data_IF_511581651449
#
_entry.id   IF_511581651449
#
_cell.length_a   1.000
_cell.length_b   1.000
_cell.length_c   1.000
_cell.angle_alpha   90.00
_cell.angle_beta   90.00
_cell.angle_gamma   90.00
#
_symmetry.space_group_name_H-M   'P 1'
#
loop_
_entity.id
_entity.type
_entity.pdbx_description
1 polymer ?
#
# COMPACT_ATOMS: atom_id res chain seq x y z
N UNK A 1 36.14 54.96 -4.68
CA UNK A 1 34.82 54.44 -5.99
C UNK A 1 35.33 53.13 -6.39
N UNK A 2 34.96 52.07 -6.08
CA UNK A 2 35.02 50.72 -6.85
C UNK A 2 33.70 50.23 -7.52
N UNK A 3 33.23 50.22 -8.07
CA UNK A 3 32.47 49.58 -8.82
C UNK A 3 32.01 48.19 -8.28
N UNK A 4 30.95 47.65 -8.12
CA UNK A 4 30.44 46.80 -7.50
C UNK A 4 29.60 45.75 -8.76
N UNK A 5 29.99 45.11 -9.64
CA UNK A 5 29.43 44.77 -11.10
C UNK A 5 28.18 43.97 -10.49
N UNK A 6 27.10 43.87 -11.44
CA UNK A 6 25.71 43.27 -11.22
C UNK A 6 26.61 41.70 -11.28
N UNK A 7 26.11 40.90 -9.91
CA UNK A 7 26.08 39.45 -10.60
C UNK A 7 24.24 39.01 -10.79
N UNK A 8 24.78 38.90 -12.61
CA UNK A 8 23.63 38.06 -13.16
C UNK A 8 22.76 37.03 -11.86
N UNK A 9 21.93 37.27 -11.46
CA UNK A 9 20.76 36.25 -11.61
C UNK A 9 20.49 35.26 -12.33
N UNK A 10 21.13 34.01 -12.46
CA UNK A 10 20.79 32.93 -13.78
C UNK A 10 19.57 32.55 -13.27
N UNK A 11 18.23 33.50 -13.77
CA UNK A 11 17.21 32.32 -13.39
C UNK A 11 16.96 30.76 -13.75
N UNK A 12 17.19 30.20 -12.82
CA UNK A 12 17.27 28.45 -12.86
C UNK A 12 15.58 28.42 -13.78
N UNK A 13 15.33 28.30 -15.21
CA UNK A 13 14.42 27.74 -15.58
C UNK A 13 13.98 26.24 -14.84
N UNK A 14 12.92 26.32 -14.23
CA UNK A 14 12.51 25.22 -13.32
C UNK A 14 11.58 24.66 -14.51
N UNK A 15 11.51 22.81 -14.26
CA UNK A 15 11.26 22.20 -15.66
C UNK A 15 9.54 22.08 -14.65
N UNK A 16 8.63 21.81 -15.07
CA UNK A 16 7.45 21.84 -14.51
C UNK A 16 7.08 20.40 -14.88
N UNK A 17 6.83 19.47 -13.89
CA UNK A 17 5.99 18.61 -13.93
C UNK A 17 4.42 18.63 -13.42
N UNK A 18 3.77 17.84 -14.18
CA UNK A 18 2.57 17.34 -13.75
C UNK A 18 2.18 16.28 -12.31
N UNK A 19 1.00 16.79 -11.08
CA UNK A 19 1.22 15.86 -9.86
C UNK A 19 -0.33 15.94 -9.60
N UNK A 20 -0.74 15.18 -8.64
CA UNK A 20 -1.77 15.53 -7.63
C UNK A 20 -1.34 16.03 -6.36
N UNK A 21 -1.43 17.27 -5.86
CA UNK A 21 -1.26 17.91 -4.55
C UNK A 21 -2.35 18.06 -3.89
N UNK A 22 -2.20 17.77 -2.31
CA UNK A 22 -2.90 18.59 -1.71
C UNK A 22 -2.16 19.10 -0.72
N UNK A 23 -3.35 20.45 -0.54
CA UNK A 23 -2.76 21.47 0.42
C UNK A 23 -3.52 21.32 1.92
N UNK A 24 -4.29 20.29 2.73
CA UNK A 24 -4.15 19.91 3.33
C UNK A 24 -5.94 19.92 3.24
N UNK A 25 -6.79 20.12 2.09
CA UNK A 25 -8.04 20.69 2.30
C UNK A 25 -8.48 19.68 0.74
N UNK A 26 -8.10 20.22 -0.31
CA UNK A 26 -8.33 19.71 -1.37
C UNK A 26 -7.85 19.51 -2.46
N UNK A 27 -7.59 18.23 -3.12
CA UNK A 27 -6.52 17.24 -3.77
C UNK A 27 -7.01 18.08 -5.16
N UNK A 28 -5.34 18.66 -5.52
CA UNK A 28 -5.86 18.99 -7.46
C UNK A 28 -4.89 18.68 -7.89
N UNK A 29 -4.91 18.56 -9.57
CA UNK A 29 -3.93 18.09 -10.27
C UNK A 29 -3.48 19.33 -10.71
N UNK A 30 -2.01 19.59 -10.58
CA UNK A 30 -1.28 20.89 -11.14
C UNK A 30 -0.07 21.20 -11.57
N UNK A 31 0.76 22.01 -12.47
CA UNK A 31 2.23 21.68 -12.41
C UNK A 31 2.44 22.24 -11.40
N UNK A 32 3.91 21.45 -11.16
CA UNK A 32 4.93 22.07 -10.13
C UNK A 32 6.31 21.57 -10.55
N UNK A 33 7.08 22.21 -9.70
CA UNK A 33 8.48 22.00 -10.39
C UNK A 33 8.79 20.99 -10.29
N UNK A 34 9.49 20.06 -11.39
CA UNK A 34 9.96 18.68 -11.63
C UNK A 34 11.43 18.43 -9.97
N UNK A 35 11.49 17.43 -9.59
CA UNK A 35 12.35 17.97 -8.31
C UNK A 35 13.29 17.14 -9.11
N UNK A 36 14.61 18.20 -8.15
CA UNK A 36 16.05 17.71 -8.48
C UNK A 36 16.43 16.43 -7.97
N UNK A 37 17.35 15.67 -8.44
CA UNK A 37 17.70 14.43 -7.48
C UNK A 37 18.59 14.89 -5.94
N UNK A 38 17.60 14.12 -5.37
CA UNK A 38 18.24 13.80 -4.21
C UNK A 38 19.38 13.29 -3.44
N UNK A 39 19.98 13.68 -2.24
CA UNK A 39 21.82 12.45 -2.40
C UNK A 39 20.63 11.06 -1.71
N UNK A 40 21.77 10.23 -2.67
CA UNK A 40 21.26 8.87 -2.24
C UNK A 40 20.34 8.03 -2.61
N UNK A 41 19.45 8.82 -3.48
CA UNK A 41 18.15 8.24 -4.26
C UNK A 41 18.43 8.20 -5.68
N UNK A 42 17.06 7.82 -6.61
CA UNK A 42 17.00 7.85 -8.01
C UNK A 42 16.04 9.06 -7.73
N UNK A 43 15.67 9.57 -8.88
CA UNK A 43 14.79 10.36 -9.42
C UNK A 43 14.10 9.40 -10.96
N UNK A 44 12.64 9.04 -10.26
CA UNK A 44 12.08 7.69 -11.61
C UNK A 44 10.94 8.47 -12.06
N UNK A 45 10.76 8.16 -13.49
CA UNK A 45 9.39 8.50 -14.20
C UNK A 45 8.78 7.63 -14.32
N UNK A 46 7.72 8.20 -13.41
CA UNK A 46 6.75 7.21 -12.71
C UNK A 46 5.71 6.91 -14.23
N UNK A 47 5.48 5.65 -14.35
CA UNK A 47 4.67 4.85 -15.70
C UNK A 47 3.37 4.83 -15.13
N UNK A 48 2.89 4.27 -14.12
CA UNK A 48 1.31 3.89 -13.26
C UNK A 48 1.75 3.75 -12.41
N UNK A 49 1.29 5.09 -11.16
CA UNK A 49 0.14 4.38 -9.91
C UNK A 49 -1.06 3.76 -9.18
N UNK A 50 -0.89 3.27 -8.53
CA UNK A 50 -2.50 2.95 -7.88
C UNK A 50 -2.76 3.81 -6.97
N UNK A 51 -4.06 3.93 -6.59
CA UNK A 51 -4.91 4.30 -6.11
C UNK A 51 -5.06 3.25 -4.39
N UNK A 52 -4.56 4.08 -3.30
CA UNK A 52 -4.95 3.25 -2.10
C UNK A 52 -5.75 4.16 -1.71
N UNK A 53 -6.64 3.01 -0.37
CA UNK A 53 -7.97 3.63 0.35
C UNK A 53 -7.02 4.83 1.37
N UNK A 54 -5.59 4.44 1.87
CA UNK A 54 -5.13 5.69 2.85
C UNK A 54 -5.06 7.18 1.72
N UNK A 55 -5.15 6.99 0.15
CA UNK A 55 -4.59 8.13 0.11
C UNK A 55 -6.27 9.26 -0.14
N UNK A 56 -7.49 8.06 0.43
CA UNK A 56 -8.56 8.68 0.67
C UNK A 56 -8.83 9.28 1.99
N UNK A 57 -8.19 8.44 3.25
CA UNK A 57 -7.99 8.64 3.99
C UNK A 57 -7.04 9.99 4.61
N UNK A 58 -6.06 10.34 4.23
CA UNK A 58 -5.43 11.51 3.76
C UNK A 58 -5.87 12.60 3.57
N UNK A 59 -6.97 12.49 2.98
CA UNK A 59 -7.84 13.76 1.84
C UNK A 59 -9.07 13.89 2.84
N UNK A 60 -9.73 13.16 4.04
CA UNK A 60 -10.23 13.45 4.97
C UNK A 60 -9.18 13.64 6.74
N UNK A 61 -8.25 14.28 6.37
CA UNK A 61 -7.59 14.73 7.28
C UNK A 61 -6.52 13.47 8.50
N UNK A 62 -6.61 11.95 7.79
CA UNK A 62 -5.90 11.51 8.74
C UNK A 62 -4.44 11.45 8.14
N UNK A 63 -3.14 11.92 9.27
CA UNK A 63 -1.64 12.03 9.11
C UNK A 63 -1.43 13.89 9.33
N UNK A 64 -2.62 14.73 8.66
CA UNK A 64 -2.30 15.70 8.34
C UNK A 64 -1.33 16.27 6.88
N UNK A 65 -1.49 15.29 6.44
CA UNK A 65 -0.19 15.64 5.43
C UNK A 65 -1.02 16.97 4.34
N UNK A 66 0.17 17.36 3.31
CA UNK A 66 -0.04 18.18 2.24
C UNK A 66 1.63 17.89 1.57
N UNK A 67 1.86 17.83 0.15
CA UNK A 67 2.34 17.52 -0.88
C UNK A 67 1.66 16.97 -1.69
N UNK A 68 2.63 15.94 -2.40
CA UNK A 68 2.15 15.25 -3.55
C UNK A 68 1.39 13.85 -3.27
N UNK A 69 0.57 13.25 -3.77
CA UNK A 69 -0.18 12.07 -2.73
C UNK A 69 0.38 10.73 -3.96
N UNK A 70 0.19 9.83 -3.30
CA UNK A 70 0.76 8.41 -4.21
C UNK A 70 1.97 8.06 -3.47
N UNK A 71 1.80 6.44 -3.11
CA UNK A 71 2.61 5.54 -2.47
C UNK A 71 3.11 4.11 -3.62
N UNK A 72 2.05 3.36 -4.37
CA UNK A 72 1.93 2.65 -5.34
C UNK A 72 2.46 3.54 -6.40
N UNK A 73 3.44 2.45 -7.28
CA UNK A 73 3.93 2.42 -8.21
C UNK A 73 5.10 1.96 -9.05
N UNK A 74 4.94 2.27 -10.17
CA UNK A 74 5.99 1.88 -10.77
C UNK A 74 6.39 2.63 -12.09
N UNK A 75 7.97 2.41 -12.43
CA UNK A 75 8.40 3.69 -13.18
C UNK A 75 9.37 3.33 -13.97
N UNK A 76 10.60 4.07 -14.07
CA UNK A 76 11.81 3.59 -14.95
C UNK A 76 12.70 4.58 -14.22
N UNK A 77 14.01 4.70 -13.72
CA UNK A 77 15.28 5.64 -12.97
C UNK A 77 15.42 5.91 -14.40
N UNK A 78 15.85 7.51 -13.91
CA UNK A 78 15.49 8.80 -14.70
C UNK A 78 17.15 9.48 -14.71
N UNK A 79 17.15 9.42 -13.63
CA UNK A 79 18.45 9.72 -13.34
C UNK A 79 18.98 9.39 -12.00
N UNK A 80 20.10 9.07 -11.49
CA UNK A 80 20.71 8.18 -10.04
C UNK A 80 21.89 7.65 -10.69
N UNK A 81 22.52 6.30 -10.03
CA UNK A 81 23.53 5.85 -9.74
C UNK A 81 23.52 5.14 -11.18
N UNK A 82 24.81 5.15 -12.01
CA UNK A 82 24.40 4.15 -13.66
C UNK A 82 24.27 3.17 -13.50
N UNK A 83 24.23 2.13 -12.56
CA UNK A 83 23.83 0.84 -12.62
C UNK A 83 22.20 0.34 -12.31
N UNK A 84 21.42 1.95 -12.01
CA UNK A 84 20.19 1.97 -11.91
C UNK A 84 18.92 2.65 -12.91
N UNK A 85 20.55 3.46 -13.89
CA UNK A 85 19.64 4.29 -14.67
C UNK A 85 19.52 3.06 -16.25
N UNK A 86 17.58 3.61 -16.39
CA UNK A 86 16.95 2.78 -17.57
C UNK A 86 16.40 1.08 -16.51
N UNK A 87 16.83 1.18 -15.40
CA UNK A 87 16.22 0.05 -14.62
C UNK A 87 14.68 0.63 -14.59
N UNK A 88 14.03 -0.55 -14.06
CA UNK A 88 12.25 -0.57 -14.02
C UNK A 88 11.75 -0.98 -12.72
N UNK A 89 11.46 -0.01 -11.94
CA UNK A 89 11.60 -0.26 -10.66
C UNK A 89 10.49 0.07 -9.65
N UNK A 90 9.82 -0.47 -8.52
CA UNK A 90 8.75 -0.53 -8.06
C UNK A 90 9.80 0.21 -6.59
N UNK A 91 9.35 0.52 -5.32
CA UNK A 91 9.69 1.23 -4.16
C UNK A 91 8.58 0.81 -3.10
N UNK A 92 10.01 0.79 -1.92
CA UNK A 92 9.33 1.03 -0.34
C UNK A 92 8.95 2.35 0.16
N UNK A 93 7.83 2.46 0.54
CA UNK A 93 7.11 4.09 0.45
C UNK A 93 8.05 4.29 2.66
N UNK A 94 8.89 3.52 2.90
CA UNK A 94 8.62 4.06 4.47
C UNK A 94 10.50 4.40 4.13
N UNK A 95 11.14 5.33 4.51
CA UNK A 95 12.21 5.85 3.53
C UNK A 95 12.79 6.71 5.50
N UNK A 96 13.70 5.68 5.38
CA UNK A 96 14.37 5.45 7.11
C UNK A 96 15.51 6.29 6.85
N UNK A 97 16.28 6.70 8.33
CA UNK A 97 17.43 7.82 8.48
C UNK A 97 19.01 6.72 8.08
N UNK A 98 18.43 5.17 8.60
CA UNK A 98 19.23 4.16 8.28
C UNK A 98 20.35 4.38 9.55
N UNK A 99 20.53 4.74 10.16
CA UNK A 99 21.48 5.29 11.14
C UNK A 99 20.63 5.06 12.84
N UNK A 100 19.56 5.14 12.90
CA UNK A 100 18.70 4.64 14.54
C UNK A 100 19.21 3.41 14.92
N UNK A 101 19.04 2.85 16.09
CA UNK A 101 18.80 1.71 16.69
C UNK A 101 18.18 0.68 16.12
N UNK A 102 16.57 1.62 16.12
CA UNK A 102 15.65 0.34 15.20
C UNK A 102 15.87 -0.05 13.76
N UNK A 103 16.95 1.19 12.78
CA UNK A 103 17.15 0.73 11.92
C UNK A 103 18.22 -0.90 11.97
N UNK A 104 19.36 -0.26 13.03
CA UNK A 104 20.12 -1.45 13.16
C UNK A 104 19.78 -2.78 13.75
N UNK A 105 18.33 -3.08 13.88
CA UNK A 105 17.94 -4.24 14.35
C UNK A 105 16.99 -4.44 13.14
N UNK A 106 16.86 -4.01 11.95
CA UNK A 106 16.27 -4.32 10.74
C UNK A 106 14.94 -3.92 10.65
N UNK A 107 14.61 -2.96 11.22
CA UNK A 107 13.30 -2.45 11.41
C UNK A 107 12.75 -1.21 11.13
N UNK A 108 13.74 -0.90 9.72
CA UNK A 108 13.91 0.83 8.74
C UNK A 108 12.07 0.60 8.49
N UNK A 109 11.26 0.10 8.18
CA UNK A 109 9.82 0.71 8.58
C UNK A 109 9.16 0.94 9.74
N UNK A 110 10.21 0.64 10.98
CA UNK A 110 9.20 1.67 11.90
C UNK A 110 9.99 2.56 12.55
N UNK A 111 11.36 2.91 11.43
CA UNK A 111 11.97 3.80 11.99
C UNK A 111 11.04 5.20 12.52
N UNK A 112 11.65 6.40 13.92
CA UNK A 112 10.92 6.92 14.37
C UNK A 112 11.05 8.46 13.89
N UNK A 113 12.19 8.83 12.84
CA UNK A 113 12.43 9.21 12.20
C UNK A 113 12.31 9.20 10.40
N UNK A 114 11.75 8.45 10.25
CA UNK A 114 10.65 7.78 8.56
C UNK A 114 9.95 9.25 8.37
N UNK A 115 10.56 9.49 6.72
CA UNK A 115 9.51 9.86 6.11
C UNK A 115 8.71 8.45 5.43
N UNK A 116 7.94 9.40 4.81
CA UNK A 116 6.27 8.47 3.66
C UNK A 116 5.90 8.55 3.01
N UNK A 117 6.73 8.19 1.72
CA UNK A 117 6.02 8.90 0.24
C UNK A 117 4.51 8.64 0.37
N UNK A 118 4.01 9.82 0.10
CA UNK A 118 3.05 10.56 0.09
C UNK A 118 1.81 10.56 1.34
N UNK A 119 2.33 10.22 2.05
CA UNK A 119 1.95 9.93 3.09
C UNK A 119 2.10 11.24 4.24
N UNK A 120 3.65 11.02 5.04
CA UNK A 120 4.44 11.62 5.69
C UNK A 120 5.78 12.72 5.46
N UNK A 121 5.98 13.65 5.39
CA UNK A 121 7.07 14.45 4.72
C UNK A 121 7.60 14.30 3.89
N UNK A 122 7.45 13.53 2.69
CA UNK A 122 7.83 13.08 1.60
C UNK A 122 6.74 13.06 0.52
N UNK A 123 7.08 13.61 -0.39
CA UNK A 123 6.22 13.64 -1.86
C UNK A 123 5.80 12.07 -2.16
N UNK A 124 4.77 12.39 -3.11
CA UNK A 124 4.06 10.80 -3.54
C UNK A 124 4.40 10.97 -4.93
N UNK A 125 3.63 9.88 -5.60
CA UNK A 125 3.76 8.93 -6.80
C UNK A 125 2.46 9.12 -7.63
N UNK A 126 1.81 10.13 -7.49
CA UNK A 126 0.89 10.68 -8.55
C UNK A 126 1.35 12.07 -9.02
N UNK A 127 2.34 11.87 -9.84
CA UNK A 127 3.31 12.17 -10.39
C UNK A 127 3.72 12.28 -11.67
N UNK A 128 4.59 12.96 -12.65
CA UNK A 128 5.54 12.44 -13.62
C UNK A 128 6.97 11.95 -13.31
N UNK A 129 7.45 12.50 -12.44
CA UNK A 129 8.70 12.30 -11.40
C UNK A 129 8.51 12.03 -9.78
N UNK A 130 9.35 11.13 -9.33
CA UNK A 130 9.59 11.15 -7.50
C UNK A 130 10.71 10.94 -7.57
N UNK A 131 11.80 11.48 -6.37
CA UNK A 131 12.91 11.02 -5.39
C UNK A 131 12.37 9.72 -4.57
N UNK A 132 13.17 8.15 -4.75
CA UNK A 132 13.24 7.43 -3.89
C UNK A 132 14.67 7.11 -3.23
N UNK A 133 14.91 7.34 -2.52
CA UNK A 133 16.63 6.39 -2.11
C UNK A 133 16.36 4.84 -2.41
N UNK A 134 17.74 5.22 -2.85
CA UNK A 134 18.00 3.74 -3.55
C UNK A 134 18.50 2.59 -2.77
N UNK A 135 17.98 2.39 -1.22
CA UNK A 135 18.14 1.07 -0.52
C UNK A 135 16.30 1.06 -0.40
N UNK A 136 15.24 1.74 -0.83
CA UNK A 136 13.69 1.32 -1.23
C UNK A 136 13.35 1.00 -2.12
N UNK A 137 14.63 0.87 -3.15
CA UNK A 137 14.04 0.66 -4.64
C UNK A 137 14.08 -1.22 -4.63
N UNK A 138 13.80 -1.51 -6.14
CA UNK A 138 13.16 -3.12 -5.99
C UNK A 138 13.05 -3.53 -7.41
N UNK A 139 13.86 -3.23 -8.44
CA UNK A 139 14.38 -3.78 -9.82
C UNK A 139 12.86 -5.07 -10.30
N UNK A 140 11.82 -4.68 -11.34
CA UNK A 140 10.72 -5.26 -11.69
C UNK A 140 10.98 -6.21 -12.48
N UNK A 141 11.02 -7.47 -12.78
CA UNK A 141 11.56 -8.46 -13.28
C UNK A 141 10.76 -8.22 -14.57
N UNK A 142 11.46 -8.35 -15.97
CA UNK A 142 10.95 -8.20 -17.41
C UNK A 142 9.48 -8.52 -17.77
N UNK A 143 8.99 -10.04 -17.08
CA UNK A 143 7.98 -10.58 -17.54
C UNK A 143 7.26 -10.16 -16.88
N UNK A 144 7.29 -9.05 -15.52
CA UNK A 144 6.06 -8.66 -14.86
C UNK A 144 5.56 -7.01 -15.52
N UNK A 145 4.31 -6.93 -15.85
CA UNK A 145 4.23 -5.74 -16.53
C UNK A 145 3.70 -4.86 -15.57
N UNK A 146 3.70 -3.21 -15.99
CA UNK A 146 3.78 -2.37 -15.12
C UNK A 146 2.24 -2.57 -14.55
N UNK A 147 1.15 -2.85 -15.25
CA UNK A 147 -0.31 -2.91 -14.66
C UNK A 147 -0.06 -3.93 -13.42
N UNK A 148 0.77 -5.00 -13.27
CA UNK A 148 0.73 -5.75 -12.32
C UNK A 148 1.87 -5.65 -11.29
N UNK A 149 3.11 -4.76 -11.82
CA UNK A 149 4.09 -4.51 -11.03
C UNK A 149 3.64 -3.51 -10.13
N UNK A 150 3.05 -2.53 -9.96
CA UNK A 150 1.93 -1.74 -9.56
C UNK A 150 1.67 -2.02 -8.04
N UNK A 151 1.47 -3.60 -8.24
CA UNK A 151 1.10 -3.90 -6.84
C UNK A 151 2.19 -4.65 -5.88
N UNK A 152 3.05 -4.42 -6.06
CA UNK A 152 4.20 -5.07 -5.24
C UNK A 152 4.47 -4.36 -4.02
N UNK A 153 3.57 -3.00 -3.80
CA UNK A 153 3.66 -2.66 -2.21
C UNK A 153 2.06 -2.68 -1.94
N UNK A 154 0.94 -3.29 -2.45
CA UNK A 154 -0.02 -3.41 -1.57
C UNK A 154 -0.09 -5.25 -1.22
N UNK A 155 0.55 -5.79 -2.33
CA UNK A 155 0.94 -7.41 -1.73
C UNK A 155 1.85 -7.65 -1.33
N UNK A 156 3.09 -6.63 -0.71
CA UNK A 156 4.24 -6.69 0.19
C UNK A 156 3.50 -6.64 1.53
N UNK A 157 2.35 -5.43 1.45
CA UNK A 157 1.49 -5.38 3.01
C UNK A 157 0.74 -6.61 2.82
N UNK A 158 0.19 -7.34 2.06
CA UNK A 158 -0.22 -8.76 2.14
C UNK A 158 0.77 -9.69 3.04
N UNK A 159 1.83 -9.60 2.28
CA UNK A 159 2.90 -10.86 2.57
C UNK A 159 2.91 -10.03 3.94
N UNK A 160 3.05 -9.66 4.75
CA UNK A 160 3.71 -8.68 6.25
C UNK A 160 2.83 -9.42 7.49
N UNK A 161 1.61 -10.26 7.21
CA UNK A 161 0.82 -10.73 7.93
C UNK A 161 1.72 -12.36 8.07
N UNK A 162 2.60 -13.06 7.19
CA UNK A 162 3.37 -13.74 7.03
C UNK A 162 4.70 -13.85 8.27
N UNK A 163 5.24 -12.47 8.19
CA UNK A 163 6.29 -12.22 9.25
C UNK A 163 5.71 -11.85 10.82
N UNK A 164 4.48 -11.41 10.44
CA UNK A 164 3.42 -11.43 11.84
C UNK A 164 2.96 -12.59 12.66
N UNK A 165 2.79 -13.24 11.81
CA UNK A 165 2.19 -15.03 12.74
C UNK A 165 2.59 -16.01 11.94
N UNK A 166 2.98 -17.05 12.26
CA UNK A 166 3.29 -18.20 11.58
C UNK A 166 1.98 -19.02 11.27
N UNK A 167 1.86 -19.05 9.76
CA UNK A 167 1.02 -20.00 9.43
C UNK A 167 0.85 -21.26 9.40
N UNK A 168 0.15 -22.10 10.11
CA UNK A 168 1.08 -23.66 9.54
C UNK A 168 -0.54 -24.55 8.64
N UNK A 169 0.54 -25.13 7.38
CA UNK A 169 -0.47 -26.23 6.72
C UNK A 169 -1.54 -26.55 6.92
N UNK A 170 -2.59 -26.38 6.47
CA UNK A 170 -4.53 -26.76 6.93
C UNK A 170 -4.64 -25.84 8.33
N UNK A 171 -4.10 -24.72 8.44
CA UNK A 171 -5.14 -24.08 9.44
C UNK A 171 -6.19 -23.47 8.96
N UNK A 172 -7.28 -23.57 9.37
CA UNK A 172 -8.72 -23.07 9.61
C UNK A 172 -8.29 -21.35 9.60
N UNK A 173 -8.46 -20.52 8.60
CA UNK A 173 -8.09 -19.26 8.45
C UNK A 173 -9.48 -18.45 8.41
N UNK A 174 -9.99 -17.10 8.86
CA UNK A 174 -10.60 -16.64 8.05
C UNK A 174 -10.47 -15.17 8.05
N UNK A 175 -10.56 -14.46 6.71
CA UNK A 175 -9.86 -12.94 5.91
C UNK A 175 -11.81 -12.47 6.44
N UNK A 176 -11.49 -11.29 6.82
CA UNK A 176 -12.97 -10.15 6.95
C UNK A 176 -12.56 -9.18 5.70
N UNK A 177 -13.41 -9.15 4.98
CA UNK A 177 -13.27 -7.97 4.03
C UNK A 177 -12.76 -8.27 2.65
N UNK A 178 -13.54 -8.20 1.92
CA UNK A 178 -13.60 -8.12 0.09
C UNK A 178 -13.26 -7.21 -0.54
N UNK A 179 -12.39 -6.43 -0.14
CA UNK A 179 -11.61 -4.97 -1.05
C UNK A 179 -10.15 -5.39 -1.18
N UNK A 180 -9.31 -4.76 -1.74
CA UNK A 180 -8.56 -5.07 -2.35
C UNK A 180 -7.60 -5.82 -1.31
N UNK A 181 -7.10 -5.31 -0.20
CA UNK A 181 -5.78 -5.90 0.37
C UNK A 181 -6.66 -7.29 0.91
N UNK A 182 -8.04 -7.19 1.55
CA UNK A 182 -8.26 -8.53 2.07
C UNK A 182 -8.45 -9.89 1.01
N UNK A 183 -8.75 -9.52 -0.47
CA UNK A 183 -8.31 -10.19 -1.42
C UNK A 183 -7.01 -10.94 -1.49
N UNK A 184 -5.94 -10.00 -1.53
CA UNK A 184 -4.37 -10.42 -1.48
C UNK A 184 -4.24 -10.76 -0.42
N UNK A 185 -4.95 -10.72 0.91
CA UNK A 185 -4.52 -11.47 2.07
C UNK A 185 -4.68 -13.06 1.98
N UNK A 186 -6.13 -13.14 1.71
CA UNK A 186 -6.82 -14.32 1.35
C UNK A 186 -5.86 -15.20 0.46
N UNK A 187 -5.18 -14.51 -0.32
CA UNK A 187 -4.64 -15.44 -1.49
C UNK A 187 -3.38 -15.50 -0.85
N UNK A 188 -2.47 -15.04 -0.35
CA UNK A 188 -1.25 -15.26 0.48
C UNK A 188 -1.07 -16.32 1.65
N UNK A 189 -2.50 -15.38 2.19
CA UNK A 189 -2.51 -17.02 3.23
C UNK A 189 -2.52 -18.39 2.91
N UNK A 190 -3.44 -18.96 1.37
CA UNK A 190 -3.74 -19.82 0.37
C UNK A 190 -2.37 -20.65 0.18
N UNK A 191 -1.60 -19.72 -0.49
CA UNK A 191 -0.55 -19.89 -0.77
C UNK A 191 0.64 -20.77 0.50
N UNK A 192 0.68 -19.78 1.82
CA UNK A 192 1.49 -20.55 2.61
C UNK A 192 0.80 -21.57 3.21
N UNK A 193 -0.63 -22.51 2.78
CA UNK A 193 -1.04 -23.39 2.75
C UNK A 193 -2.08 -23.82 3.57
N UNK A 194 -2.41 -22.47 3.92
CA UNK A 194 -3.76 -22.66 5.16
C UNK A 194 -5.30 -22.73 3.78
N UNK A 195 -6.33 -23.18 5.12
CA UNK A 195 -7.59 -23.74 4.67
C UNK A 195 -8.11 -22.02 4.75
N UNK A 196 -8.55 -21.18 3.56
CA UNK A 196 -8.99 -19.23 3.86
C UNK A 196 -10.27 -19.94 3.52
N UNK A 197 -11.25 -18.78 4.52
CA UNK A 197 -12.46 -18.28 3.95
C UNK A 197 -12.40 -17.38 4.13
N UNK A 198 -12.88 -16.14 3.29
CA UNK A 198 -13.34 -14.81 3.30
C UNK A 198 -14.74 -14.45 3.10
N UNK A 199 -15.00 -13.91 3.89
CA UNK A 199 -16.34 -13.07 4.32
C UNK A 199 -15.88 -11.52 3.84
N UNK A 200 -17.19 -11.45 2.98
CA UNK A 200 -17.90 -9.87 2.60
C UNK A 200 -18.92 -9.59 2.32
N UNK A 201 -19.01 -8.60 1.22
CA UNK A 201 -20.09 -8.13 1.04
C UNK A 201 -20.76 -8.27 -0.48
N UNK A 202 -19.59 -8.11 -1.47
CA UNK A 202 -19.48 -7.67 -2.61
C UNK A 202 -19.30 -9.26 -3.53
N UNK A 203 -20.38 -9.55 -3.86
CA UNK A 203 -20.30 -11.08 -4.68
C UNK A 203 -19.33 -11.43 -6.03
N UNK A 204 -19.31 -9.94 -6.60
CA UNK A 204 -18.26 -9.94 -7.25
C UNK A 204 -16.68 -9.83 -7.43
N UNK A 205 -16.37 -9.28 -6.06
CA UNK A 205 -15.05 -9.21 -4.97
C UNK A 205 -14.05 -10.82 -5.08
N UNK A 206 -16.02 -11.37 -4.11
CA UNK A 206 -15.77 -12.81 -3.68
C UNK A 206 -15.39 -14.04 -4.88
N UNK A 207 -15.71 -13.26 -6.23
CA UNK A 207 -15.92 -14.56 -7.44
C UNK A 207 -14.08 -14.60 -7.71
N UNK A 208 -13.66 -13.72 -7.50
CA UNK A 208 -12.27 -13.48 -8.05
C UNK A 208 -11.65 -14.60 -7.26
N UNK A 209 -11.89 -14.44 -6.00
CA UNK A 209 -11.56 -15.82 -4.69
C UNK A 209 -12.15 -17.16 -5.29
N UNK A 210 -13.07 -17.28 -5.40
CA UNK A 210 -13.93 -18.70 -6.16
C UNK A 210 -13.17 -19.11 -7.00
N UNK A 211 -12.74 -18.57 -8.26
CA UNK A 211 -12.15 -19.17 -9.26
C UNK A 211 -10.88 -19.49 -8.97
N UNK A 212 -10.26 -19.21 -8.06
CA UNK A 212 -8.90 -19.66 -7.67
C UNK A 212 -8.94 -20.76 -6.35
N UNK A 213 -10.06 -21.41 -6.04
CA UNK A 213 -10.23 -22.70 -4.85
C UNK A 213 -10.16 -21.98 -3.68
N UNK A 214 -10.45 -20.61 -3.61
CA UNK A 214 -10.68 -19.91 -1.88
C UNK A 214 -11.93 -19.94 -1.68
N UNK A 215 -12.48 -20.38 -0.29
CA UNK A 215 -13.82 -20.26 -0.05
C UNK A 215 -14.17 -18.84 0.48
N UNK A 216 -15.76 -18.66 -0.25
CA UNK A 216 -16.04 -17.39 0.51
C UNK A 216 -17.66 -17.30 0.59
N UNK A 217 -18.02 -16.26 1.33
CA UNK A 217 -19.26 -16.28 2.24
C UNK A 217 -19.66 -14.91 2.10
N UNK A 218 -20.86 -14.46 1.45
CA UNK A 218 -21.48 -13.33 1.88
C UNK A 218 -21.54 -13.00 3.52
N UNK A 219 -21.54 -11.86 4.22
CA UNK A 219 -21.40 -11.59 5.79
C UNK A 219 -23.27 -12.14 5.84
N UNK A 220 -23.77 -11.66 5.11
CA UNK A 220 -25.14 -12.02 5.21
C UNK A 220 -26.06 -13.20 6.07
N UNK A 221 -24.92 -14.15 4.92
CA UNK A 221 -25.44 -15.71 5.14
C UNK A 221 -23.57 -16.50 5.98
N UNK A 222 -23.17 -15.34 6.74
CA UNK A 222 -21.83 -16.07 7.51
C UNK A 222 -22.36 -16.49 8.63
N UNK A 223 -22.59 -18.07 9.02
CA UNK A 223 -22.63 -18.03 10.47
C UNK A 223 -21.04 -18.46 11.17
N UNK A 224 -20.64 -17.16 11.84
CA UNK A 224 -19.49 -17.22 12.44
C UNK A 224 -18.77 -18.24 13.34
N UNK A 225 -17.86 -19.37 12.95
CA UNK A 225 -17.17 -20.25 13.56
C UNK A 225 -16.00 -19.61 14.53
N UNK A 226 -15.10 -20.70 15.02
CA UNK A 226 -14.05 -19.64 15.97
C UNK A 226 -12.91 -20.08 15.20
N UNK A 227 -12.29 -19.27 14.75
CA UNK A 227 -10.67 -19.53 14.17
C UNK A 227 -9.83 -19.58 14.85
N UNK A 228 -8.94 -20.00 14.49
CA UNK A 228 -7.17 -20.00 15.20
C UNK A 228 -6.64 -18.44 14.63
N UNK A 229 -6.56 -18.26 13.90
CA UNK A 229 -6.63 -16.63 12.68
C UNK A 229 -7.71 -16.01 11.92
N UNK A 230 -7.95 -14.93 12.58
CA UNK A 230 -8.59 -14.12 11.84
C UNK A 230 -7.91 -12.57 11.52
N UNK A 231 -8.32 -12.23 10.20
CA UNK A 231 -7.55 -11.03 9.52
C UNK A 231 -8.27 -10.00 9.60
N UNK A 232 -8.60 -8.95 9.96
CA UNK A 232 -9.49 -8.29 10.05
C UNK A 232 -9.02 -6.91 8.97
N UNK A 233 -9.50 -6.91 7.43
CA UNK A 233 -9.48 -6.24 6.78
C UNK A 233 -10.41 -4.98 5.93
N UNK A 234 -11.79 -5.25 6.75
CA UNK A 234 -12.62 -4.59 6.55
C UNK A 234 -12.70 -2.68 6.19
N UNK A 235 -11.44 -2.50 7.27
CA UNK A 235 -11.26 -0.83 7.80
C UNK A 235 -12.55 -0.32 8.46
N UNK A 236 -12.71 -0.81 9.31
CA UNK A 236 -14.34 -0.45 10.31
C UNK A 236 -14.05 -1.31 11.48
N UNK A 237 -14.78 -0.44 12.76
CA UNK A 237 -14.85 -0.97 13.58
C UNK A 237 -15.61 -2.43 14.02
N UNK A 238 -16.63 -1.92 13.42
CA UNK A 238 -17.69 -3.56 13.11
C UNK A 238 -17.12 -5.02 12.71
N UNK A 239 -16.04 -4.61 11.78
CA UNK A 239 -15.12 -5.80 11.39
C UNK A 239 -14.34 -6.16 12.32
N UNK A 240 -13.47 -5.37 13.29
CA UNK A 240 -12.72 -5.87 14.39
C UNK A 240 -13.66 -6.16 15.46
N UNK A 241 -15.04 -6.10 15.86
CA UNK A 241 -15.92 -6.64 16.57
C UNK A 241 -16.02 -7.97 15.88
N UNK A 242 -16.31 -8.18 15.00
CA UNK A 242 -16.75 -9.71 14.05
C UNK A 242 -15.30 -10.37 14.26
N UNK A 243 -14.10 -10.12 13.91
CA UNK A 243 -12.88 -10.53 14.27
C UNK A 243 -12.59 -11.07 15.53
N UNK A 244 -12.82 -10.15 16.47
CA UNK A 244 -12.51 -10.45 17.86
C UNK A 244 -14.00 -11.87 18.20
N UNK A 245 -15.12 -11.79 17.84
CA UNK A 245 -15.67 -12.86 17.67
C UNK A 245 -15.82 -14.26 17.08
N UNK A 246 -15.07 -13.76 16.19
CA UNK A 246 -14.72 -15.16 15.72
C UNK A 246 -13.23 -15.60 15.58
N UNK A 247 -12.71 -15.05 17.06
CA UNK A 247 -11.49 -15.85 17.58
C UNK A 247 -11.65 -16.71 18.46
N UNK A 248 -11.12 -18.01 18.47
CA UNK A 248 -11.38 -19.12 19.48
C UNK A 248 -10.04 -18.76 20.63
N UNK A 249 -10.60 -19.09 21.78
CA UNK A 249 -9.39 -19.06 22.50
C UNK A 249 -8.32 -19.03 22.71
N UNK A 250 -7.30 -18.79 22.63
CA UNK A 250 -5.60 -18.54 22.38
C UNK A 250 -5.70 -18.47 20.85
N UNK A 251 -6.74 -17.90 20.16
CA UNK A 251 -6.43 -17.42 18.90
C UNK A 251 -5.49 -16.36 18.83
N UNK A 252 -5.71 -15.82 16.97
CA UNK A 252 -5.25 -14.60 16.23
C UNK A 252 -5.60 -13.65 15.67
N UNK A 253 -5.72 -12.52 16.23
CA UNK A 253 -6.39 -11.03 15.63
C UNK A 253 -5.10 -10.55 14.61
N UNK A 254 -5.02 -10.55 13.34
CA UNK A 254 -4.43 -9.70 12.63
C UNK A 254 -4.92 -8.67 11.88
N UNK A 255 -4.96 -7.44 12.49
CA UNK A 255 -5.40 -5.96 12.16
C UNK A 255 -5.05 -5.63 11.03
N UNK A 256 -5.40 -5.34 9.98
CA UNK A 256 -4.41 -4.65 8.39
C UNK A 256 -5.26 -3.33 8.34
N UNK A 257 -6.38 -3.10 8.58
CA UNK A 257 -7.51 -2.07 8.69
C UNK A 257 -6.93 -0.77 9.66
N UNK A 258 -6.21 0.48 9.21
CA UNK A 258 -6.33 2.02 9.64
C UNK A 258 -7.46 2.40 9.41
N UNK A 259 -7.94 3.28 10.41
CA UNK A 259 -8.97 3.85 11.09
C UNK A 259 -8.62 5.29 11.70
N UNK A 260 -9.01 6.26 11.17
CA UNK A 260 -9.10 7.49 11.72
C UNK A 260 -9.86 7.49 13.19
N UNK A 261 -11.01 6.75 13.16
CA UNK A 261 -12.48 6.45 14.24
C UNK A 261 -11.59 5.27 15.35
N UNK A 262 -11.98 5.74 16.50
CA UNK A 262 -11.47 5.56 17.86
C UNK A 262 -12.68 4.48 18.32
N UNK A 263 -12.21 3.34 18.63
CA UNK A 263 -12.89 1.94 18.84
C UNK A 263 -13.45 2.20 20.63
N UNK A 264 -14.33 1.94 20.89
CA UNK A 264 -14.22 1.34 22.62
C UNK A 264 -14.13 -0.32 22.39
N UNK A 265 -13.48 -0.85 22.90
CA UNK A 265 -13.22 -2.28 22.98
C UNK A 265 -13.46 -2.68 24.61
N UNK A 266 -13.88 -4.31 24.36
CA UNK A 266 -14.37 -4.74 25.36
C UNK A 266 -12.77 -5.59 25.66
N UNK A 267 -11.93 -4.91 26.19
CA UNK A 267 -10.83 -5.72 26.65
C UNK A 267 -10.94 -6.98 27.32
N UNK A 268 -11.73 -7.24 28.24
CA UNK A 268 -11.97 -8.15 29.31
C UNK A 268 -12.48 -9.86 28.21
N UNK A 269 -12.70 -9.66 27.04
CA UNK A 269 -12.65 -10.78 25.70
C UNK A 269 -11.02 -11.23 25.86
N UNK A 270 -10.38 -10.38 25.77
CA UNK A 270 -8.95 -10.53 25.15
C UNK A 270 -8.03 -11.31 26.54
N UNK A 271 -8.45 -10.54 27.49
CA UNK A 271 -7.96 -11.34 28.90
C UNK A 271 -8.49 -12.65 29.42
N UNK A 272 -9.97 -12.96 29.12
CA UNK A 272 -10.58 -14.44 29.16
C UNK A 272 -9.87 -15.57 28.42
N UNK A 273 -10.46 -14.88 27.24
CA UNK A 273 -9.83 -15.89 26.01
C UNK A 273 -8.29 -16.07 25.65
N UNK A 274 -7.46 -14.99 26.39
CA UNK A 274 -6.13 -14.78 26.04
C UNK A 274 -5.82 -14.90 24.20
N UNK A 275 -6.78 -13.87 23.81
CA UNK A 275 -6.84 -13.61 22.18
C UNK A 275 -5.58 -12.55 21.86
N UNK A 276 -4.36 -13.01 20.79
CA UNK A 276 -3.72 -12.07 20.68
C UNK A 276 -4.23 -10.89 19.92
N UNK A 277 -3.59 -9.86 19.89
CA UNK A 277 -4.11 -8.63 18.88
C UNK A 277 -2.82 -8.30 17.98
N UNK A 278 -2.44 -8.66 16.82
CA UNK A 278 -1.28 -7.93 16.41
C UNK A 278 -1.42 -7.41 14.62
N UNK A 279 -1.01 -6.10 15.13
CA UNK A 279 -0.65 -5.07 14.05
C UNK A 279 0.01 -5.44 12.49
N UNK A 280 -0.54 -4.79 11.21
CA UNK A 280 0.21 -5.34 10.55
C UNK A 280 -0.03 -4.25 9.71
N UNK A 281 1.42 -3.92 8.78
CA UNK A 281 1.26 -2.67 7.46
C UNK A 281 2.04 -2.98 6.31
N UNK A 282 2.79 -2.53 6.26
CA UNK A 282 4.10 -2.31 5.42
C UNK A 282 4.69 -3.69 5.10
N UNK A 283 4.97 -4.47 3.98
CA UNK A 283 5.62 -6.06 4.00
C UNK A 283 6.75 -6.56 2.86
N UNK A 284 7.91 -6.86 3.03
CA UNK A 284 8.79 -7.36 2.51
C UNK A 284 8.36 -7.54 0.84
N UNK A 285 9.25 -6.74 0.03
CA UNK A 285 8.99 -6.68 -1.56
C UNK A 285 9.69 -7.88 -2.28
N UNK A 286 10.56 -8.43 -1.83
CA UNK A 286 11.11 -9.32 -2.54
C UNK A 286 9.94 -10.93 -2.77
N UNK A 287 9.89 -11.14 -1.38
CA UNK A 287 8.63 -12.19 -1.78
C UNK A 287 7.26 -11.76 -2.56
N UNK A 288 6.91 -10.55 -2.62
CA UNK A 288 5.30 -10.00 -3.43
C UNK A 288 6.13 -10.03 -5.03
N UNK A 289 7.28 -8.99 -5.25
CA UNK A 289 8.07 -9.66 -6.44
C UNK A 289 8.04 -10.94 -7.16
N UNK A 290 8.11 -11.98 -6.20
CA UNK A 290 8.40 -13.44 -6.71
C UNK A 290 6.85 -13.94 -7.45
N UNK A 291 6.06 -13.42 -6.41
CA UNK A 291 4.56 -13.89 -6.84
C UNK A 291 4.06 -13.20 -7.96
N UNK A 292 4.28 -12.05 -8.32
CA UNK A 292 4.02 -11.39 -9.31
C UNK A 292 4.24 -12.23 -10.50
N UNK A 293 5.81 -12.29 -10.28
CA UNK A 293 6.70 -12.79 -11.39
C UNK A 293 6.21 -13.87 -12.10
N UNK A 294 5.49 -14.92 -10.88
CA UNK A 294 5.19 -16.37 -10.91
C UNK A 294 3.97 -16.79 -11.89
N UNK A 295 3.16 -15.40 -11.69
CA UNK A 295 1.76 -15.20 -11.61
C UNK A 295 1.09 -16.21 -10.10
N UNK A 296 1.50 -16.88 -9.53
CA UNK A 296 1.19 -16.83 -7.88
C UNK A 296 -0.35 -16.77 -7.19
N UNK A 297 -0.33 -15.01 -7.25
CA UNK A 297 -1.33 -14.34 -6.81
C UNK A 297 -1.91 -13.48 -7.95
N UNK A 298 -3.13 -13.54 -8.10
CA UNK A 298 -3.97 -13.04 -9.03
C UNK A 298 -4.13 -11.40 -9.04
N UNK A 299 -3.61 -10.47 -9.74
CA UNK A 299 -3.58 -9.19 -9.31
C UNK A 299 -4.34 -8.44 -10.21
N UNK A 300 -4.65 -9.05 -11.55
CA UNK A 300 -4.95 -8.48 -12.86
C UNK A 300 -6.20 -8.33 -12.78
N UNK A 301 -7.55 -9.61 -12.22
CA UNK A 301 -8.59 -9.17 -11.65
C UNK A 301 -9.13 -8.07 -10.97
N UNK A 302 -8.15 -7.77 -10.10
CA UNK A 302 -8.57 -6.65 -9.28
C UNK A 302 -8.24 -4.89 -9.70
N UNK A 303 -7.94 -5.15 -11.13
CA UNK A 303 -7.51 -3.57 -11.73
C UNK A 303 -9.40 -3.99 -12.47
N UNK A 304 -10.12 -2.31 -11.95
CA UNK A 304 -11.55 -2.24 -12.18
C UNK A 304 -11.53 -0.89 -12.97
N UNK A 305 -10.92 0.09 -12.83
CA UNK A 305 -10.57 0.84 -13.64
C UNK A 305 -9.21 1.81 -14.09
N UNK A 306 -8.71 2.35 -14.81
CA UNK A 306 -7.75 3.45 -14.87
C UNK A 306 -7.84 4.50 -15.81
N UNK A 307 -6.80 5.56 -15.78
CA UNK A 307 -7.19 6.50 -16.30
C UNK A 307 -6.15 7.34 -16.11
N UNK A 308 -5.83 9.15 -16.78
CA UNK A 308 -4.25 9.65 -16.43
C UNK A 308 -4.43 10.27 -15.32
N UNK A 309 -2.84 10.53 -15.55
CA UNK A 309 -2.24 11.74 -14.01
C UNK A 309 -3.31 13.23 -14.31
N UNK A 310 -3.79 13.17 -15.24
CA UNK A 310 -4.43 14.66 -16.01
C UNK A 310 -6.24 14.54 -14.86
N UNK A 311 -6.13 13.41 -14.92
CA UNK A 311 -7.88 13.01 -14.19
C UNK A 311 -7.98 12.31 -12.73
N UNK A 312 -6.45 12.47 -11.74
CA UNK A 312 -6.20 11.70 -10.83
C UNK A 312 -7.06 12.35 -9.48
N UNK A 313 -7.64 13.06 -9.64
CA UNK A 313 -8.76 13.83 -8.37
C UNK A 313 -9.87 12.96 -8.52
N UNK A 314 -10.43 12.65 -9.75
CA UNK A 314 -11.64 11.80 -10.34
C UNK A 314 -11.27 10.22 -9.89
N UNK A 315 -9.75 10.06 -10.17
CA UNK A 315 -9.68 8.38 -9.56
C UNK A 315 -9.41 8.31 -8.37
N UNK A 316 -9.44 9.47 -7.46
CA UNK A 316 -9.21 9.05 -6.20
C UNK A 316 -10.45 9.53 -5.61
N UNK A 317 -11.71 10.07 -6.42
CA UNK A 317 -13.00 9.97 -5.52
C UNK A 317 -13.53 8.50 -6.30
N UNK A 318 -13.40 7.63 -7.15
CA UNK A 318 -13.92 6.69 -8.07
C UNK A 318 -13.40 5.37 -7.35
N UNK A 319 -12.22 5.51 -6.95
CA UNK A 319 -11.66 4.48 -6.18
C UNK A 319 -12.39 4.32 -4.57
N UNK A 320 -13.31 5.07 -4.47
CA UNK A 320 -14.56 4.46 -3.19
C UNK A 320 -15.77 4.56 -3.52
N UNK A 321 -15.73 4.50 -4.81
CA UNK A 321 -16.80 3.72 -4.81
C UNK A 321 -17.26 2.53 -5.20
N UNK A 322 -18.56 1.91 -5.01
CA UNK A 322 -18.89 0.19 -4.90
C UNK A 322 -18.41 -0.70 -5.66
N UNK A 323 -17.62 -1.46 -5.37
CA UNK A 323 -17.40 -2.52 -6.24
C UNK A 323 -16.16 -1.90 -7.09
N UNK A 324 -15.44 -1.07 -6.65
CA UNK A 324 -14.03 -0.52 -6.96
C UNK A 324 -12.92 -1.24 -6.02
N UNK A 325 -12.42 -1.89 -7.01
CA UNK A 325 -10.81 -2.38 -6.36
C UNK A 325 -9.69 -1.78 -6.43
N UNK A 326 -9.28 -2.12 -7.49
CA UNK A 326 -7.75 -1.18 -7.76
C UNK A 326 -8.08 -0.34 -9.30
N UNK A 327 -7.92 1.06 -9.28
CA UNK A 327 -8.06 2.58 -9.85
C UNK A 327 -6.17 2.50 -10.24
N UNK A 328 -5.73 2.54 -11.65
CA UNK A 328 -5.08 2.80 -11.68
C UNK A 328 -4.83 4.26 -12.46
N UNK A 329 -3.35 4.81 -12.64
CA UNK A 329 -3.14 6.23 -12.76
C UNK A 329 -2.00 6.32 -13.98
N UNK A 330 -2.19 6.34 -15.46
CA UNK A 330 -1.24 6.63 -15.98
C UNK A 330 -0.24 8.21 -15.94
N UNK A 331 0.97 8.08 -15.19
CA UNK A 331 1.39 9.02 -14.90
C UNK A 331 2.39 9.87 -16.36
N UNK A 332 2.22 9.10 -17.68
CA UNK A 332 2.47 9.94 -18.72
C UNK A 332 1.09 9.97 -19.43
#
# INVERSE_FOLDING_TARGET
MKGCGPKGCRATISILMRALTYDGKTATVSDVPKPELAQDSALVRVTVAGVCNTDRELVKGYMSFRGILGHEFVGVVEEGPEEWRGERVVGEINFACESCPICYEGLQRHCPSRRVMGILEADGSFAEYVNVPIANLHTVPPSVSDDVAVFAEPLAAAYEVLEQVHVMPNQECVVLGDGKLGLLVAQVLRQAGAQVLVVGHHEKNLEILARRDIQTVQEQHWNPGLYSLVVDATGSIGGLRMALAATRPRGTVVLKSTTATKAKLDLSTLVVNEIRVVGSRCGPFPPALRALETGSIDVSSLITHRTSLANCDEALRRAGDAGQLKVLVDAQ
#
